data_IF_125806751162
#
_entry.id   IF_125806751162
#
_cell.length_a   1.000
_cell.length_b   1.000
_cell.length_c   1.000
_cell.angle_alpha   90.00
_cell.angle_beta   90.00
_cell.angle_gamma   90.00
#
_symmetry.space_group_name_H-M   'P 1'
#
loop_
_entity.id
_entity.type
_entity.pdbx_description
1 polymer ?
#
# COMPACT_ATOMS: atom_id res chain seq x y z
N UNK A 1 -9.81 7.22 31.57
CA UNK A 1 -10.61 6.65 32.38
C UNK A 1 -10.91 5.12 31.79
N UNK A 2 -11.29 4.12 32.48
CA UNK A 2 -12.05 2.54 32.62
C UNK A 2 -12.84 2.42 31.78
N UNK A 3 -12.67 1.96 30.62
CA UNK A 3 -14.25 1.47 29.40
C UNK A 3 -15.32 0.38 30.68
N UNK A 4 -16.73 0.74 31.17
CA UNK A 4 -17.59 0.42 31.40
C UNK A 4 -18.07 -1.12 31.13
N UNK A 5 -17.79 -2.76 31.38
CA UNK A 5 -18.50 -3.55 30.73
C UNK A 5 -19.28 -3.54 31.40
N UNK A 6 -20.78 -3.82 30.93
CA UNK A 6 -22.06 -4.56 30.91
C UNK A 6 -21.54 -5.65 31.76
N UNK A 7 -21.97 -6.16 33.43
CA UNK A 7 -22.35 -7.74 33.60
C UNK A 7 -23.12 -8.39 33.05
N UNK A 8 -23.39 -9.50 32.39
CA UNK A 8 -24.35 -10.01 32.10
C UNK A 8 -25.02 -10.86 33.02
N UNK A 9 -23.95 -11.18 33.79
CA UNK A 9 -23.91 -12.51 34.84
C UNK A 9 -23.76 -13.71 34.20
N UNK A 10 -24.53 -14.82 34.90
CA UNK A 10 -24.48 -15.97 34.28
C UNK A 10 -25.18 -16.41 33.34
N UNK A 11 -26.28 -15.35 32.77
CA UNK A 11 -27.06 -15.58 31.95
C UNK A 11 -28.40 -16.56 32.80
N UNK A 12 -28.63 -15.87 33.68
CA UNK A 12 -30.55 -17.14 34.36
C UNK A 12 -31.17 -16.13 34.74
N UNK A 13 -31.16 -14.91 34.35
CA UNK A 13 -31.85 -13.72 34.79
C UNK A 13 -31.49 -13.14 36.41
N UNK A 14 -30.67 -13.85 37.24
CA UNK A 14 -30.63 -13.55 38.70
C UNK A 14 -29.11 -13.29 39.00
N UNK A 15 -28.49 -12.85 37.93
CA UNK A 15 -26.98 -12.17 38.63
C UNK A 15 -26.54 -11.44 37.57
N UNK A 16 -25.84 -10.10 37.84
CA UNK A 16 -25.37 -9.11 36.47
C UNK A 16 -26.01 -8.03 37.16
N UNK A 17 -25.93 -6.94 36.03
CA UNK A 17 -26.22 -5.87 35.93
C UNK A 17 -28.10 -5.72 35.59
N UNK A 18 -28.75 -5.18 36.68
CA UNK A 18 -29.89 -4.76 35.70
C UNK A 18 -29.95 -4.02 34.33
N UNK A 19 -31.40 -3.63 33.64
CA UNK A 19 -31.88 -3.15 32.93
C UNK A 19 -31.17 -1.56 33.05
N UNK A 20 -31.74 -0.66 33.94
CA UNK A 20 -31.24 0.59 34.46
C UNK A 20 -29.65 0.49 34.25
N UNK A 21 -28.41 -0.09 35.09
CA UNK A 21 -27.37 -0.29 35.44
C UNK A 21 -26.83 -0.28 34.22
N UNK A 22 -27.33 -1.00 33.11
CA UNK A 22 -27.03 -1.34 31.75
C UNK A 22 -26.91 0.17 31.09
N UNK A 23 -28.26 0.26 30.86
CA UNK A 23 -28.20 1.84 30.40
C UNK A 23 -27.53 2.87 30.94
N UNK A 24 -27.32 3.12 32.00
CA UNK A 24 -26.15 3.85 33.02
C UNK A 24 -24.88 3.54 32.29
N UNK A 25 -24.14 2.54 32.49
CA UNK A 25 -23.23 2.02 32.33
C UNK A 25 -22.71 2.32 30.35
N UNK A 26 -23.75 2.29 29.90
CA UNK A 26 -23.66 2.43 28.14
C UNK A 26 -23.84 4.10 27.88
N UNK A 27 -24.41 4.74 28.83
CA UNK A 27 -24.00 5.99 28.42
C UNK A 27 -23.37 6.52 28.49
N UNK A 28 -22.52 6.35 30.32
CA UNK A 28 -21.27 6.72 30.57
C UNK A 28 -20.52 6.60 29.71
N UNK A 29 -20.56 5.14 28.62
CA UNK A 29 -19.00 5.31 27.88
C UNK A 29 -19.07 5.93 26.86
N UNK A 30 -20.45 6.65 26.38
CA UNK A 30 -20.79 7.25 25.24
C UNK A 30 -20.92 9.12 25.25
N UNK A 31 -20.67 9.07 26.95
CA UNK A 31 -20.70 11.36 27.48
C UNK A 31 -19.51 11.33 27.10
N UNK A 32 -18.10 11.09 27.24
CA UNK A 32 -17.14 11.60 27.24
C UNK A 32 -16.27 11.64 25.97
N UNK A 33 -16.45 12.60 24.98
CA UNK A 33 -15.62 12.94 23.48
C UNK A 33 -14.48 12.33 23.50
N UNK A 34 -13.46 12.38 24.64
CA UNK A 34 -12.06 11.72 24.64
C UNK A 34 -11.47 10.50 24.66
N UNK A 35 -12.90 9.90 24.99
CA UNK A 35 -13.10 8.19 24.92
C UNK A 35 -13.25 7.32 23.53
N UNK A 36 -12.03 6.50 22.18
CA UNK A 36 -12.26 5.51 21.65
C UNK A 36 -13.60 5.50 21.19
N UNK A 37 -14.43 4.72 22.31
CA UNK A 37 -15.63 4.09 22.24
C UNK A 37 -16.55 5.39 22.07
N UNK A 38 -16.42 6.45 22.36
CA UNK A 38 -17.60 7.86 22.29
C UNK A 38 -17.14 8.26 21.06
N UNK A 39 -16.07 8.25 20.32
CA UNK A 39 -15.43 9.00 18.60
C UNK A 39 -16.63 8.55 18.07
N UNK A 40 -17.38 9.27 16.92
CA UNK A 40 -17.49 8.66 15.85
C UNK A 40 -16.49 8.04 14.70
N UNK A 41 -17.33 7.43 13.69
CA UNK A 41 -16.30 6.90 12.96
C UNK A 41 -16.60 7.76 11.97
N UNK A 42 -15.40 8.50 11.03
CA UNK A 42 -15.49 9.54 10.19
C UNK A 42 -13.93 10.20 9.99
N UNK A 43 -14.13 10.95 9.02
CA UNK A 43 -12.57 11.82 8.46
C UNK A 43 -12.31 12.98 9.34
N UNK A 44 -13.14 13.68 9.82
CA UNK A 44 -13.24 14.62 11.01
C UNK A 44 -11.59 14.76 12.05
N UNK A 45 -11.07 15.45 12.47
CA UNK A 45 -10.36 15.32 13.50
C UNK A 45 -10.69 15.05 15.04
N UNK A 46 -10.13 13.96 15.57
CA UNK A 46 -10.92 13.45 16.70
C UNK A 46 -11.87 12.52 16.61
N UNK A 47 -12.30 12.11 14.89
CA UNK A 47 -13.33 10.48 15.02
C UNK A 47 -12.36 9.28 15.26
N UNK A 48 -12.80 8.17 15.14
CA UNK A 48 -11.82 6.90 15.01
C UNK A 48 -11.65 6.79 13.59
N UNK A 49 -10.70 6.67 12.95
CA UNK A 49 -10.33 6.59 11.63
C UNK A 49 -11.49 6.07 11.02
N UNK A 50 -12.28 6.08 10.29
CA UNK A 50 -13.35 5.30 9.45
C UNK A 50 -12.17 4.53 8.50
N UNK A 51 -12.17 3.46 8.60
CA UNK A 51 -11.33 2.56 7.46
C UNK A 51 -12.80 1.88 6.21
N UNK A 52 -13.36 3.46 5.76
CA UNK A 52 -14.07 3.69 4.65
C UNK A 52 -13.59 3.91 3.55
N UNK A 53 -12.28 4.04 3.31
CA UNK A 53 -11.47 3.80 2.09
C UNK A 53 -10.16 3.05 2.07
N UNK A 54 -10.36 2.59 0.81
CA UNK A 54 -9.07 1.93 -0.12
C UNK A 54 -7.96 2.99 0.09
N UNK A 55 -7.10 3.53 1.12
CA UNK A 55 -6.16 4.11 1.09
C UNK A 55 -4.88 3.59 2.30
N UNK A 56 -5.11 2.69 2.84
CA UNK A 56 -4.61 1.67 3.83
C UNK A 56 -4.09 0.61 3.12
N UNK A 57 -4.43 0.14 2.34
CA UNK A 57 -4.44 -1.37 1.81
C UNK A 57 -4.34 -1.14 -0.27
N UNK A 58 -4.51 -0.09 -0.37
CA UNK A 58 -4.54 0.44 -1.97
C UNK A 58 -3.85 1.68 -2.33
N UNK A 59 -2.46 1.18 -2.27
CA UNK A 59 -1.62 2.25 -2.69
C UNK A 59 -0.71 1.44 -3.89
N UNK A 60 -0.92 0.29 -3.67
CA UNK A 60 -0.27 -0.72 -4.80
C UNK A 60 -1.80 -1.30 -5.59
N UNK A 61 -1.84 -0.71 -6.58
CA UNK A 61 -3.05 -2.03 -7.69
C UNK A 61 -4.94 -2.19 -6.97
N UNK A 62 -5.42 -1.56 -7.94
CA UNK A 62 -6.74 -1.87 -8.02
C UNK A 62 -6.70 -3.51 -8.57
N UNK A 63 -7.01 -4.43 -7.29
CA UNK A 63 -7.32 -5.53 -7.75
C UNK A 63 -6.16 -6.11 -8.13
N UNK A 64 -4.84 -6.18 -8.06
CA UNK A 64 -4.08 -7.17 -8.38
C UNK A 64 -3.29 -6.66 -9.47
N UNK A 65 -3.66 -5.58 -10.06
CA UNK A 65 -3.55 -4.83 -11.69
C UNK A 65 -2.06 -3.77 -11.25
N UNK A 66 -1.00 -4.23 -12.14
CA UNK A 66 -0.04 -3.36 -11.71
C UNK A 66 -0.26 -1.73 -12.47
N UNK A 67 0.36 -1.04 -12.01
CA UNK A 67 0.04 0.63 -12.04
C UNK A 67 0.88 0.99 -13.19
N UNK A 68 -0.10 1.45 -14.29
CA UNK A 68 0.16 2.24 -15.46
C UNK A 68 0.85 3.44 -15.75
N UNK A 69 1.82 2.80 -16.29
CA UNK A 69 3.21 4.21 -16.67
C UNK A 69 2.44 4.61 -18.30
N UNK A 70 2.17 6.23 -17.65
CA UNK A 70 2.13 6.29 -19.25
C UNK A 70 2.62 6.41 -20.15
N UNK A 71 2.94 6.58 -21.33
CA UNK A 71 3.31 6.01 -22.89
C UNK A 71 4.42 7.60 -23.06
N UNK A 72 5.94 7.24 -23.31
CA UNK A 72 6.92 7.89 -23.00
C UNK A 72 7.42 8.16 -21.84
N UNK A 73 6.79 7.56 -20.78
CA UNK A 73 7.81 7.78 -19.30
C UNK A 73 9.37 7.51 -19.03
N UNK A 74 10.11 8.19 -18.86
CA UNK A 74 11.72 7.99 -18.48
C UNK A 74 11.78 7.58 -17.52
N UNK A 75 12.06 6.09 -17.22
CA UNK A 75 12.19 5.44 -16.49
C UNK A 75 13.54 5.92 -15.36
N UNK A 76 14.39 6.48 -15.51
CA UNK A 76 15.39 6.83 -15.07
C UNK A 76 15.17 8.25 -14.09
N UNK A 77 14.59 9.48 -14.57
CA UNK A 77 13.91 10.08 -14.01
C UNK A 77 12.94 10.46 -13.24
N UNK A 78 12.41 9.26 -13.18
CA UNK A 78 11.48 8.91 -12.31
C UNK A 78 11.13 8.76 -10.93
N UNK A 79 10.45 9.58 -10.01
CA UNK A 79 11.19 8.84 -8.53
C UNK A 79 10.12 7.70 -8.60
N UNK A 80 10.57 6.85 -8.36
CA UNK A 80 9.41 5.20 -7.81
C UNK A 80 9.62 5.26 -6.45
N UNK A 81 8.05 4.50 -6.23
CA UNK A 81 7.37 3.61 -4.92
C UNK A 81 7.70 2.36 -5.40
N UNK A 82 8.53 1.35 -4.25
CA UNK A 82 7.97 0.12 -4.53
C UNK A 82 6.85 -0.45 -5.17
N UNK A 83 7.24 -1.27 -5.94
CA UNK A 83 5.87 -1.73 -6.31
C UNK A 83 5.74 -2.48 -8.02
N UNK A 84 5.00 -2.89 -8.37
CA UNK A 84 4.68 -3.11 -9.86
C UNK A 84 4.14 -2.68 -10.65
N UNK A 85 4.41 -2.15 -12.20
CA UNK A 85 4.05 -1.46 -13.15
C UNK A 85 4.09 -1.78 -14.39
N UNK A 86 3.23 -1.36 -15.43
CA UNK A 86 3.51 -1.93 -16.66
C UNK A 86 2.79 -0.58 -17.45
N UNK A 87 3.75 -0.59 -19.06
CA UNK A 87 3.48 0.54 -19.67
C UNK A 87 4.36 0.41 -20.85
N UNK A 88 3.77 1.38 -22.48
CA UNK A 88 4.52 1.26 -23.34
C UNK A 88 5.00 2.36 -23.92
N UNK A 89 5.85 2.10 -24.92
CA UNK A 89 7.22 2.81 -25.51
C UNK A 89 8.19 3.58 -24.20
N UNK A 90 8.53 2.94 -23.09
CA UNK A 90 9.13 3.65 -22.09
C UNK A 90 10.27 4.29 -22.66
N UNK A 91 10.68 5.10 -21.99
CA UNK A 91 12.29 6.33 -22.33
C UNK A 91 13.17 5.28 -21.51
N UNK A 92 14.70 5.30 -21.97
CA UNK A 92 15.71 4.45 -21.33
C UNK A 92 15.48 2.91 -20.91
N UNK A 93 14.28 2.44 -21.81
CA UNK A 93 13.72 1.04 -21.84
C UNK A 93 15.14 0.68 -22.43
N UNK A 94 15.67 -0.45 -22.21
CA UNK A 94 17.04 -1.57 -22.58
C UNK A 94 16.48 -1.48 -24.14
N UNK A 95 17.82 -1.32 -24.46
CA UNK A 95 18.11 -1.46 -26.16
C UNK A 95 17.15 -0.40 -26.74
N UNK A 96 16.83 0.55 -26.05
CA UNK A 96 15.49 1.40 -26.63
C UNK A 96 14.56 0.55 -27.35
N UNK A 97 14.23 -0.61 -26.90
CA UNK A 97 13.17 -1.70 -27.07
C UNK A 97 11.70 -0.94 -27.55
N UNK A 98 10.88 -0.70 -28.20
CA UNK A 98 9.66 -0.16 -28.21
C UNK A 98 8.43 -1.34 -27.78
N UNK A 99 7.55 -1.09 -26.94
CA UNK A 99 6.94 -2.28 -26.88
C UNK A 99 6.21 -1.86 -25.05
N UNK A 100 5.59 -2.95 -25.10
CA UNK A 100 5.20 -2.94 -23.47
C UNK A 100 6.37 -3.88 -22.85
N UNK A 101 6.22 -3.16 -21.37
CA UNK A 101 6.89 -3.70 -20.30
C UNK A 101 5.82 -4.02 -19.25
N UNK A 102 6.24 -5.02 -18.46
CA UNK A 102 5.93 -5.54 -17.05
C UNK A 102 7.08 -4.41 -16.67
N UNK A 103 6.64 -3.80 -15.09
CA UNK A 103 8.08 -2.81 -14.74
C UNK A 103 8.13 -3.38 -13.08
N UNK A 104 9.21 -3.50 -12.50
CA UNK A 104 9.05 -3.91 -11.27
C UNK A 104 10.16 -3.25 -10.59
N UNK A 105 10.26 -2.23 -9.45
CA UNK A 105 10.31 -1.75 -8.60
C UNK A 105 10.76 -1.77 -7.34
N UNK A 106 12.05 -1.99 -7.01
CA UNK A 106 12.42 -2.63 -5.75
C UNK A 106 13.34 -1.73 -4.66
N UNK A 107 13.17 -1.59 -3.83
CA UNK A 107 14.19 -0.72 -2.91
C UNK A 107 15.21 -1.34 -2.49
N UNK A 108 16.33 -0.82 -2.84
CA UNK A 108 17.87 -1.49 -2.35
C UNK A 108 17.86 -1.23 -1.17
N UNK A 109 18.79 -2.29 -0.24
CA UNK A 109 19.20 -1.96 1.19
C UNK A 109 19.88 -0.62 1.90
N UNK A 110 20.38 0.02 0.62
CA UNK A 110 20.94 1.07 0.52
C UNK A 110 20.20 2.58 0.74
N UNK A 111 20.53 3.85 1.44
CA UNK A 111 19.50 4.96 1.01
C UNK A 111 19.74 5.20 -0.27
N UNK A 112 18.26 5.35 -0.83
CA UNK A 112 17.72 6.12 -2.08
C UNK A 112 18.12 5.20 -3.53
N UNK A 113 18.83 3.77 -3.24
CA UNK A 113 19.01 3.03 -4.07
C UNK A 113 17.34 2.09 -4.58
N UNK A 114 17.13 2.33 -6.02
CA UNK A 114 16.32 1.09 -6.69
C UNK A 114 16.74 0.53 -8.04
N UNK A 115 16.07 -0.42 -7.85
CA UNK A 115 16.44 -1.65 -8.85
C UNK A 115 14.90 -1.76 -9.30
N UNK A 116 15.16 -1.46 -11.31
CA UNK A 116 14.32 -2.22 -11.68
C UNK A 116 14.44 -3.51 -12.26
N UNK A 117 13.89 -3.81 -12.51
CA UNK A 117 13.47 -5.29 -13.27
C UNK A 117 12.13 -4.88 -14.75
N UNK A 118 12.65 -5.42 -15.72
CA UNK A 118 11.91 -5.24 -16.99
C UNK A 118 11.32 -6.21 -17.65
N UNK A 119 10.57 -6.63 -17.93
CA UNK A 119 10.02 -7.81 -19.01
C UNK A 119 8.85 -7.71 -20.08
N UNK A 120 9.88 -7.52 -21.02
CA UNK A 120 9.20 -7.74 -22.44
C UNK A 120 8.02 -8.44 -22.44
N UNK A 121 7.08 -7.73 -22.76
CA UNK A 121 5.22 -8.61 -23.07
C UNK A 121 5.57 -9.71 -24.30
N UNK A 122 6.58 -9.48 -25.34
CA UNK A 122 6.77 -10.05 -26.71
C UNK A 122 7.24 -11.61 -26.41
N UNK A 123 8.75 -11.13 -25.93
CA UNK A 123 9.41 -12.28 -25.93
C UNK A 123 9.51 -12.98 -24.14
N UNK A 124 9.56 -12.27 -23.69
CA UNK A 124 9.65 -12.67 -22.13
C UNK A 124 11.20 -12.39 -21.48
N UNK A 125 12.08 -11.23 -22.60
CA UNK A 125 13.21 -11.28 -21.92
C UNK A 125 13.10 -10.30 -20.54
N UNK A 126 13.85 -10.37 -19.89
CA UNK A 126 13.97 -9.59 -18.49
C UNK A 126 15.34 -8.95 -18.61
N UNK A 127 15.39 -7.89 -17.84
CA UNK A 127 16.70 -6.89 -17.39
C UNK A 127 16.76 -6.05 -16.39
N UNK A 128 17.62 -5.51 -15.92
CA UNK A 128 17.74 -4.97 -14.58
C UNK A 128 18.58 -3.64 -14.86
N UNK A 129 18.69 -3.05 -14.18
CA UNK A 129 18.73 -1.95 -13.87
C UNK A 129 18.79 -1.16 -12.54
N UNK A 130 20.24 -0.82 -11.86
CA UNK A 130 20.20 -0.11 -10.11
C UNK A 130 20.61 1.02 -10.70
N UNK A 131 20.05 2.20 -9.99
CA UNK A 131 20.10 3.28 -9.89
C UNK A 131 20.00 4.09 -8.52
N UNK A 132 19.87 5.60 -8.12
CA UNK A 132 19.62 6.58 -7.18
C UNK A 132 18.59 7.14 -7.77
N UNK A 133 17.02 6.99 -6.53
CA UNK A 133 15.78 7.22 -7.35
C UNK A 133 15.67 8.48 -7.79
N UNK A 134 15.46 8.61 -8.56
CA UNK A 134 15.02 10.07 -9.51
C UNK A 134 16.00 10.62 -10.31
N UNK A 135 17.53 10.18 -10.15
CA UNK A 135 18.63 10.90 -10.73
C UNK A 135 19.21 9.85 -11.71
N UNK A 136 18.26 10.44 -13.47
CA UNK A 136 18.42 9.79 -14.14
C UNK A 136 20.16 9.70 -14.48
N UNK A 137 21.45 10.57 -14.18
CA UNK A 137 22.87 10.03 -14.19
C UNK A 137 23.64 8.97 -13.42
N UNK A 138 22.75 8.43 -12.42
CA UNK A 138 23.45 7.82 -11.68
C UNK A 138 22.67 5.84 -12.08
N UNK A 139 22.00 5.89 -13.23
CA UNK A 139 21.68 4.43 -13.29
C UNK A 139 22.61 3.82 -13.98
N UNK A 140 22.87 2.37 -13.63
CA UNK A 140 23.44 1.91 -14.68
C UNK A 140 22.93 1.31 -15.77
N UNK A 141 23.91 1.01 -17.19
CA UNK A 141 22.96 0.03 -18.10
C UNK A 141 22.23 -1.30 -17.73
N UNK A 142 21.42 -1.65 -18.51
CA UNK A 142 20.52 -2.45 -18.43
C UNK A 142 21.34 -3.60 -18.94
N UNK A 143 21.24 -4.86 -18.08
CA UNK A 143 21.56 -5.82 -17.53
C UNK A 143 21.10 -7.35 -18.12
N UNK A 144 20.68 -7.92 -19.30
CA UNK A 144 20.10 -8.85 -19.49
C UNK A 144 19.40 -9.99 -18.59
N UNK A 145 18.63 -10.90 -18.13
CA UNK A 145 18.73 -11.77 -17.11
C UNK A 145 18.63 -13.26 -18.10
N UNK A 146 19.97 -13.83 -18.59
CA UNK A 146 19.79 -15.17 -19.42
C UNK A 146 19.43 -16.17 -18.58
N UNK A 147 18.32 -17.36 -18.31
CA UNK A 147 18.48 -18.38 -17.88
C UNK A 147 19.01 -19.35 -18.86
N UNK A 148 20.33 -20.03 -18.11
CA UNK A 148 20.53 -21.55 -18.39
C UNK A 148 19.90 -22.36 -18.41
N UNK A 149 19.43 -23.10 -19.05
CA UNK A 149 18.47 -24.56 -19.07
C UNK A 149 19.66 -25.36 -17.99
N UNK A 150 19.10 -25.72 -17.16
CA UNK A 150 20.03 -26.37 -16.13
C UNK A 150 19.63 -28.18 -16.37
#
# INVERSE_FOLDING_TARGET
MTIQVPNPGTGNGQTGDNEYVLWQKTASNFSDQTNAASREVGTESGNVPEYSAAGGLSRLGYGGQCALLPNGTNLFSKTWVTGFYNGNNLVNAPLNLTGWFFVEAMAGSQANKVMLRLTLYTSGDTYISIGDNGVEASWSAWKKITTTAI
#
